data_IF_454399887214
#
_entry.id   IF_454399887214
#
_cell.length_a   1.000
_cell.length_b   1.000
_cell.length_c   1.000
_cell.angle_alpha   90.00
_cell.angle_beta   90.00
_cell.angle_gamma   90.00
#
_symmetry.space_group_name_H-M   'P 1'
#
loop_
_entity.id
_entity.type
_entity.pdbx_description
1 polymer ?
#
# COMPACT_ATOMS: atom_id res chain seq x y z
N UNK A 1 -11.79 1.53 -15.91
CA UNK A 1 -11.60 1.62 -14.61
C UNK A 1 -10.83 0.36 -14.17
N UNK A 2 -9.79 0.45 -13.49
CA UNK A 2 -8.77 -0.49 -13.09
C UNK A 2 -9.78 -1.06 -11.98
N UNK A 3 -10.19 -2.45 -12.04
CA UNK A 3 -10.78 -3.29 -10.75
C UNK A 3 -9.66 -4.08 -9.69
N UNK A 4 -10.20 -3.65 -8.35
CA UNK A 4 -9.03 -4.75 -7.44
C UNK A 4 -8.69 -5.97 -7.43
N UNK A 5 -7.61 -6.42 -8.00
CA UNK A 5 -7.32 -7.57 -8.08
C UNK A 5 -6.62 -8.85 -7.02
N UNK A 6 -7.32 -10.11 -6.94
CA UNK A 6 -6.20 -10.58 -6.32
C UNK A 6 -4.88 -11.43 -7.08
N UNK A 7 -3.94 -11.15 -6.35
CA UNK A 7 -2.58 -11.03 -6.65
C UNK A 7 -2.21 -12.89 -7.12
N UNK A 8 -2.02 -13.69 -8.17
CA UNK A 8 -1.81 -14.87 -7.79
C UNK A 8 0.14 -14.72 -7.74
N UNK A 9 0.22 -14.30 -6.63
CA UNK A 9 1.45 -14.80 -5.97
C UNK A 9 1.49 -15.61 -4.81
N UNK A 10 2.64 -16.23 -4.06
CA UNK A 10 2.75 -16.70 -2.67
C UNK A 10 2.86 -15.87 -1.72
N UNK A 11 3.55 -14.28 -1.85
CA UNK A 11 3.73 -13.46 -0.73
C UNK A 11 2.40 -12.90 -0.84
N UNK A 12 1.85 -12.61 -2.21
CA UNK A 12 0.32 -12.04 -1.85
C UNK A 12 -0.80 -12.81 -0.88
N UNK A 13 -0.86 -14.22 -1.09
CA UNK A 13 -1.80 -14.71 -0.63
C UNK A 13 -1.64 -15.23 1.33
N UNK A 14 0.09 -14.48 1.34
CA UNK A 14 0.30 -14.75 3.08
C UNK A 14 -0.06 -13.25 3.54
N UNK A 15 -0.27 -12.31 2.84
CA UNK A 15 -0.75 -10.88 3.13
C UNK A 15 -2.35 -11.16 3.24
N UNK A 16 -2.65 -12.02 2.45
CA UNK A 16 -4.66 -11.77 2.25
C UNK A 16 -4.98 -12.52 3.46
N UNK A 17 -3.99 -13.87 3.97
CA UNK A 17 -3.85 -14.69 4.96
C UNK A 17 -4.05 -13.81 6.24
N UNK A 18 -3.61 -12.87 6.44
CA UNK A 18 -3.26 -11.81 7.53
C UNK A 18 -1.91 -12.64 8.40
N UNK A 19 -1.00 -13.18 6.91
CA UNK A 19 0.12 -13.98 7.80
C UNK A 19 1.30 -12.79 8.04
N UNK A 20 1.08 -11.98 8.29
CA UNK A 20 2.27 -10.57 8.27
C UNK A 20 3.95 -11.07 8.35
N UNK A 21 3.67 -11.65 9.82
CA UNK A 21 5.04 -12.56 10.30
C UNK A 21 5.65 -13.39 9.27
N UNK A 22 4.91 -13.78 8.55
CA UNK A 22 5.49 -14.92 7.32
C UNK A 22 5.68 -14.30 6.12
N UNK A 23 4.93 -13.49 5.70
CA UNK A 23 5.69 -12.46 4.47
C UNK A 23 6.50 -11.94 4.81
N UNK A 24 7.18 -11.25 6.05
CA UNK A 24 8.04 -10.75 6.39
C UNK A 24 9.48 -11.66 6.60
N UNK A 25 9.15 -12.66 7.32
CA UNK A 25 10.61 -14.11 6.61
C UNK A 25 10.49 -13.97 5.38
N UNK A 26 9.62 -14.48 4.52
CA UNK A 26 9.91 -14.71 3.10
C UNK A 26 10.11 -14.13 1.70
N UNK A 27 9.88 -12.61 2.44
CA UNK A 27 10.03 -11.30 1.81
C UNK A 27 11.57 -11.75 0.68
N UNK A 28 11.56 -11.34 -0.17
CA UNK A 28 13.11 -10.63 -0.71
C UNK A 28 13.36 -9.48 -0.25
N UNK A 29 14.96 -9.28 -0.33
CA UNK A 29 15.17 -7.75 0.62
C UNK A 29 16.03 -7.11 -1.07
N UNK A 30 16.40 -8.15 -2.10
CA UNK A 30 16.65 -7.50 -3.17
C UNK A 30 15.63 -7.16 -4.64
N UNK A 31 14.62 -7.55 -4.45
CA UNK A 31 14.03 -7.29 -5.69
C UNK A 31 13.08 -6.51 -4.81
N UNK A 32 12.28 -5.77 -6.03
CA UNK A 32 10.72 -5.34 -6.04
C UNK A 32 10.42 -6.37 -5.89
N UNK A 33 8.74 -5.87 -5.25
CA UNK A 33 7.73 -6.78 -5.27
C UNK A 33 6.76 -6.16 -5.86
N UNK A 34 6.00 -6.44 -6.54
CA UNK A 34 4.47 -6.03 -7.99
C UNK A 34 3.45 -6.11 -7.20
N UNK A 35 3.10 -5.31 -5.73
CA UNK A 35 1.80 -5.31 -5.15
C UNK A 35 0.87 -4.43 -6.21
N UNK A 36 1.04 -4.11 -7.52
CA UNK A 36 0.06 -3.02 -8.36
C UNK A 36 -1.40 -3.64 -8.27
N UNK A 37 -2.24 -2.74 -8.22
CA UNK A 37 -3.57 -3.06 -7.94
C UNK A 37 -4.05 -3.79 -7.31
N UNK A 38 -3.35 -4.36 -6.68
CA UNK A 38 -3.83 -5.49 -5.25
C UNK A 38 -4.76 -5.00 -4.29
N UNK A 39 -5.71 -6.09 -3.93
CA UNK A 39 -7.05 -5.92 -3.30
C UNK A 39 -6.58 -6.26 -1.98
N UNK A 40 -6.54 -5.03 -1.25
CA UNK A 40 -5.74 -4.94 0.06
C UNK A 40 -6.68 -4.37 1.42
N UNK A 41 -8.31 -4.54 0.87
CA UNK A 41 -9.48 -4.14 1.65
C UNK A 41 -9.72 -5.03 2.66
N UNK A 42 -9.43 -3.64 4.05
CA UNK A 42 -10.13 -4.63 5.06
C UNK A 42 -9.28 -5.23 5.81
N UNK A 43 -8.12 -5.46 5.05
CA UNK A 43 -6.74 -5.81 5.85
C UNK A 43 -6.04 -5.41 7.02
N UNK A 44 -5.87 -6.27 7.96
CA UNK A 44 -4.92 -5.57 8.97
C UNK A 44 -3.55 -5.57 8.74
N UNK A 45 -3.16 -4.68 8.21
CA UNK A 45 -1.36 -4.39 7.32
C UNK A 45 -0.43 -3.90 8.52
N UNK A 46 -0.71 -3.57 9.67
CA UNK A 46 0.27 -3.61 10.82
C UNK A 46 1.09 -4.77 10.90
N UNK A 47 2.51 -3.91 10.58
CA UNK A 47 3.83 -4.82 10.88
C UNK A 47 4.60 -5.25 10.17
N UNK A 48 3.81 -4.74 8.67
CA UNK A 48 4.04 -5.41 6.88
C UNK A 48 5.37 -4.45 6.88
N UNK A 49 6.30 -5.09 6.41
CA UNK A 49 7.56 -4.86 6.42
C UNK A 49 7.18 -4.28 4.27
N UNK A 50 7.12 -3.45 4.33
CA UNK A 50 7.00 -2.72 3.23
C UNK A 50 7.92 -2.03 2.18
N UNK A 51 9.14 -2.33 2.75
CA UNK A 51 10.35 -1.82 2.04
C UNK A 51 10.51 -2.60 0.50
N UNK A 52 10.61 -1.52 -0.46
CA UNK A 52 10.35 -2.59 -1.48
C UNK A 52 9.32 -3.60 -2.33
N UNK A 53 8.29 -2.71 -1.72
CA UNK A 53 6.89 -2.99 -2.46
C UNK A 53 6.00 -1.71 -3.15
N UNK A 54 5.99 -2.09 -4.47
CA UNK A 54 5.04 -1.53 -5.44
C UNK A 54 3.55 -1.09 -5.05
N UNK A 55 3.14 -0.53 -4.90
CA UNK A 55 1.44 -0.04 -4.42
C UNK A 55 0.55 0.03 -5.39
N UNK A 56 1.21 0.72 -6.45
CA UNK A 56 0.50 1.29 -7.55
C UNK A 56 -0.51 1.08 -7.63
N UNK A 57 -1.43 1.52 -8.01
CA UNK A 57 -3.26 1.09 -8.52
C UNK A 57 -3.70 0.57 -7.17
N UNK A 58 -3.03 0.22 -6.13
CA UNK A 58 -3.56 -0.63 -4.62
C UNK A 58 -4.74 -0.16 -3.98
N UNK A 59 -5.74 -1.08 -3.58
CA UNK A 59 -7.28 -0.81 -2.99
C UNK A 59 -6.68 -1.11 -1.26
N UNK A 60 -6.94 0.07 -0.43
CA UNK A 60 -6.94 -0.27 1.05
C UNK A 60 -7.67 0.24 1.76
N UNK A 61 -9.28 -0.23 0.90
CA UNK A 61 -10.40 0.74 1.74
C UNK A 61 -10.66 -0.45 2.87
N UNK A 62 -10.98 0.67 3.97
CA UNK A 62 -11.14 0.13 5.00
C UNK A 62 -9.59 -1.15 6.29
N UNK A 63 -8.13 -0.62 5.36
CA UNK A 63 -7.63 -1.59 5.90
C UNK A 63 -7.09 -0.89 7.23
N UNK A 64 -5.87 -1.33 7.87
CA UNK A 64 -5.19 -1.01 9.11
C UNK A 64 -3.80 -0.42 8.21
N UNK A 65 -3.25 0.46 8.23
CA UNK A 65 -2.04 1.01 7.95
C UNK A 65 -1.39 1.78 8.81
N UNK A 66 -1.68 1.80 10.41
CA UNK A 66 -1.39 2.38 11.28
C UNK A 66 0.33 1.57 11.69
N UNK A 67 1.08 3.16 11.76
CA UNK A 67 2.52 3.29 12.17
C UNK A 67 3.63 3.00 10.74
N UNK A 68 2.61 2.06 9.70
CA UNK A 68 3.99 2.18 8.37
C UNK A 68 4.66 2.96 7.64
N UNK A 69 5.61 2.58 7.13
CA UNK A 69 6.70 3.91 6.62
C UNK A 69 6.40 3.64 5.49
N UNK A 70 5.66 4.25 4.48
CA UNK A 70 5.50 4.15 3.04
C UNK A 70 5.93 5.43 2.28
N UNK A 71 7.25 5.94 2.66
CA UNK A 71 8.32 7.07 2.49
C UNK A 71 8.46 6.52 0.97
N UNK A 72 9.14 5.48 0.94
CA UNK A 72 9.54 4.89 -0.53
C UNK A 72 8.61 4.30 -1.26
N UNK A 73 7.72 4.18 -0.80
CA UNK A 73 6.66 3.11 -2.02
C UNK A 73 5.93 3.62 -2.61
N UNK A 74 6.11 2.68 -3.98
CA UNK A 74 4.99 3.31 -5.23
C UNK A 74 3.44 3.59 -4.67
N UNK A 75 2.87 4.66 -4.99
CA UNK A 75 1.15 4.70 -4.45
C UNK A 75 0.40 5.51 -5.05
N UNK A 76 0.89 5.75 -6.41
CA UNK A 76 0.34 6.48 -7.78
C UNK A 76 -0.78 5.35 -8.42
N UNK A 77 -2.24 6.31 -7.71
CA UNK A 77 -3.55 5.55 -7.79
C UNK A 77 -3.84 4.93 -7.17
N UNK A 78 -3.15 4.70 -5.95
CA UNK A 78 -3.61 3.80 -4.84
C UNK A 78 -4.94 4.58 -4.33
N UNK A 79 -5.59 4.10 -3.30
CA UNK A 79 -6.98 4.11 -2.23
C UNK A 79 -7.17 3.78 -1.19
N UNK A 80 -7.31 4.89 -0.18
CA UNK A 80 -6.86 4.71 1.34
C UNK A 80 -8.18 4.79 2.02
N UNK A 81 -9.20 4.42 1.40
CA UNK A 81 -10.53 5.06 1.52
C UNK A 81 -11.17 4.16 2.65
N UNK A 82 -11.03 5.46 3.56
CA UNK A 82 -11.37 4.89 5.41
C UNK A 82 -10.68 3.80 5.75
N UNK A 83 -9.26 4.17 5.19
CA UNK A 83 -8.05 3.27 5.96
C UNK A 83 -7.64 3.99 7.37
N UNK A 84 -7.18 2.93 8.57
CA UNK A 84 -6.36 3.89 9.65
C UNK A 84 -5.30 4.04 9.58
N UNK A 85 -4.68 5.26 9.72
CA UNK A 85 -3.82 6.04 9.21
C UNK A 85 -2.92 6.37 9.76
N UNK A 86 -3.05 6.54 11.36
CA UNK A 86 -2.49 7.05 12.26
C UNK A 86 -1.30 6.58 12.45
N UNK A 87 0.10 7.76 12.58
CA UNK A 87 1.61 7.57 12.84
C UNK A 87 2.21 6.57 11.14
N UNK A 88 1.05 6.60 9.95
CA UNK A 88 1.89 5.87 8.72
C UNK A 88 2.71 7.50 8.06
N UNK A 89 3.59 7.08 7.69
CA UNK A 89 4.55 7.56 6.53
C UNK A 89 4.12 7.63 5.27
N UNK A 90 4.30 8.89 4.74
CA UNK A 90 3.44 8.93 3.23
C UNK A 90 4.09 9.17 2.22
N UNK A 91 4.59 9.29 1.27
CA UNK A 91 5.36 10.00 0.49
C UNK A 91 5.87 11.10 0.50
N UNK A 92 6.76 11.94 0.44
CA UNK A 92 7.06 13.76 0.62
C UNK A 92 6.21 14.56 -0.37
N UNK A 93 5.69 14.02 -1.61
CA UNK A 93 5.09 14.50 -2.56
C UNK A 93 3.81 14.64 -2.79
N UNK A 94 3.11 13.71 -1.82
CA UNK A 94 1.72 13.60 -1.39
C UNK A 94 1.26 14.57 -0.08
N UNK A 95 0.76 15.77 -0.95
CA UNK A 95 0.30 16.50 -0.01
C UNK A 95 -0.90 15.79 1.50
N UNK A 96 -0.90 16.61 2.11
CA UNK A 96 -2.42 16.00 3.30
C UNK A 96 -3.73 16.23 2.72
N UNK A 97 -3.59 17.53 1.54
CA UNK A 97 -5.27 17.42 1.17
C UNK A 97 -5.12 15.85 0.18
N UNK A 98 -4.21 15.98 -0.40
CA UNK A 98 -4.39 14.38 -1.35
C UNK A 98 -4.40 13.09 -0.75
N UNK A 99 -3.93 13.49 0.27
CA UNK A 99 -4.10 11.86 1.56
C UNK A 99 -5.23 11.93 2.02
N UNK A 100 -6.22 13.55 2.55
CA UNK A 100 -6.93 13.45 3.04
C UNK A 100 -8.45 13.17 1.71
N UNK A 101 -8.09 13.53 0.81
CA UNK A 101 -8.91 13.30 -0.25
C UNK A 101 -9.39 12.05 -0.49
N UNK A 102 -8.31 10.81 -0.49
CA UNK A 102 -8.21 9.59 -0.56
C UNK A 102 -9.21 9.11 0.21
N UNK A 103 -8.47 9.41 1.72
CA UNK A 103 -9.18 8.56 2.39
C UNK A 103 -10.61 8.75 3.07
N UNK A 104 -11.21 10.50 2.73
CA UNK A 104 -12.48 10.35 3.28
C UNK A 104 -13.48 10.54 1.76
N UNK A 105 -12.95 10.14 0.75
CA UNK A 105 -13.96 10.37 -0.35
C UNK A 105 -13.45 9.42 -1.25
N UNK A 106 -12.21 8.51 -1.50
CA UNK A 106 -11.68 7.83 -1.89
C UNK A 106 -11.46 7.70 -3.34
N UNK A 107 -11.01 8.83 -3.66
CA UNK A 107 -10.02 9.28 -4.76
C UNK A 107 -8.86 8.67 -4.54
N UNK A 108 -8.30 8.36 -6.32
CA UNK A 108 -7.46 7.91 -6.82
C UNK A 108 -6.14 8.97 -6.20
N UNK A 109 -5.02 8.25 -5.50
CA UNK A 109 -4.13 9.60 -4.92
C UNK A 109 -2.73 9.88 -6.03
N UNK A 110 -2.87 11.43 -6.80
CA UNK A 110 -1.91 11.67 -7.61
C UNK A 110 -0.63 12.45 -7.32
N UNK A 111 0.26 12.02 -7.03
CA UNK A 111 1.32 12.59 -7.51
C UNK A 111 2.49 12.25 -8.05
N UNK A 112 3.61 12.95 -8.22
CA UNK A 112 4.89 12.64 -9.10
C UNK A 112 5.40 11.41 -8.20
N UNK A 113 5.86 10.15 -8.31
CA UNK A 113 6.65 9.66 -7.38
C UNK A 113 8.26 10.50 -7.87
N UNK A 114 9.47 10.76 -7.06
CA UNK A 114 10.61 10.46 -7.06
C UNK A 114 10.88 9.72 -8.51
N UNK A 115 11.30 9.65 -9.55
CA UNK A 115 11.65 9.30 -10.87
C UNK A 115 13.21 9.04 -10.87
N UNK A 116 13.54 8.08 -9.68
CA UNK A 116 14.95 7.97 -9.51
C UNK A 116 15.57 8.22 -11.07
N UNK A 117 17.03 8.78 -10.20
CA UNK A 117 18.33 8.72 -11.34
C UNK A 117 18.35 8.32 -11.85
#
# INVERSE_FOLDING_TARGET
>A
MNQPRQLDNTLYALVRDEQIAAFNREKPTDTVIDFRGGDFRGLDLRELDVRGIDFTDAYFRASDLRGLDLRENGLEGASIAHAQISGTYFPAQLSADEILMSAKFGTRMRYRPISGK
#
